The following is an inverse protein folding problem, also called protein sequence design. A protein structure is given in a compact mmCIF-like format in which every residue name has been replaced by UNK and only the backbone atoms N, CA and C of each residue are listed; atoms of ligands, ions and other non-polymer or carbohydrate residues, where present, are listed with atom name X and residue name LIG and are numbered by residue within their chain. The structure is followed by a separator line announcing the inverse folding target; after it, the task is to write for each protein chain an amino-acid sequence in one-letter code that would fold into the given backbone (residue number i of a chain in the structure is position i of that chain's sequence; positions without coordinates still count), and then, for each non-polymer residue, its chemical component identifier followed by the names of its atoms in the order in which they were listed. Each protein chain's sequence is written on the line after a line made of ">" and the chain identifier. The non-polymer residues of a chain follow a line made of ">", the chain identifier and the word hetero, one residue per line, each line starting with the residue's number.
data_IF_153024604206
#
_entry.id   IF_153024604206
#
_cell.length_a   1.000
_cell.length_b   1.000
_cell.length_c   1.000
_cell.angle_alpha   90.00
_cell.angle_beta   90.00
_cell.angle_gamma   90.00
#
_symmetry.space_group_name_H-M   'P 1'
#
loop_
_entity.id
_entity.type
_entity.pdbx_description
1 polymer ?
#
# COMPACT_ATOMS: atom_id res chain seq x y z
N UNK A 1 -25.15 9.52 -15.78
CA UNK A 1 -23.72 10.47 -16.78
C UNK A 1 -23.19 9.03 -16.77
N UNK A 2 -22.62 9.05 -15.19
CA UNK A 2 -21.01 8.46 -15.67
C UNK A 2 -21.01 7.15 -15.69
N UNK A 3 -22.43 5.82 -15.40
CA UNK A 3 -22.50 4.89 -15.88
C UNK A 3 -22.05 4.76 -17.18
N UNK A 4 -23.07 5.70 -18.32
CA UNK A 4 -23.19 5.83 -19.67
C UNK A 4 -21.72 5.81 -19.78
N UNK A 5 -20.68 6.64 -19.60
CA UNK A 5 -19.67 6.62 -19.96
C UNK A 5 -18.79 5.31 -19.76
N UNK A 6 -18.65 5.09 -18.42
CA UNK A 6 -18.02 4.04 -18.52
C UNK A 6 -18.18 2.58 -18.94
N UNK A 7 -20.01 2.59 -19.55
CA UNK A 7 -19.83 1.49 -20.24
C UNK A 7 -19.31 1.62 -21.97
N UNK A 8 -18.94 3.20 -22.14
CA UNK A 8 -18.16 2.79 -23.55
C UNK A 8 -16.90 1.81 -23.77
N UNK A 9 -16.82 1.99 -22.79
CA UNK A 9 -15.30 1.20 -22.70
C UNK A 9 -15.59 -0.84 -22.72
N UNK A 10 -15.41 -1.43 -23.58
CA UNK A 10 -16.03 -2.47 -23.75
C UNK A 10 -14.81 -3.13 -22.95
N UNK A 11 -14.44 -3.51 -21.96
CA UNK A 11 -13.94 -4.08 -20.71
C UNK A 11 -14.49 -3.54 -19.11
N UNK A 12 -14.65 -5.28 -18.36
CA UNK A 12 -15.93 -5.09 -17.39
C UNK A 12 -14.65 -4.72 -15.95
N UNK A 13 -12.74 -5.15 -16.20
CA UNK A 13 -12.40 -5.60 -15.79
C UNK A 13 -11.22 -3.68 -15.56
N UNK A 14 -11.20 -3.08 -16.06
CA UNK A 14 -10.28 -2.21 -16.03
C UNK A 14 -10.52 -0.87 -15.30
N UNK A 15 -9.72 -0.28 -14.76
CA UNK A 15 -9.24 1.04 -13.38
C UNK A 15 -10.00 1.85 -13.75
N UNK A 16 -10.63 2.52 -13.08
CA UNK A 16 -11.30 4.13 -13.38
C UNK A 16 -10.37 5.03 -12.59
N UNK A 17 -9.66 6.36 -13.04
CA UNK A 17 -9.37 7.06 -12.51
C UNK A 17 -9.44 8.03 -12.30
N UNK A 18 -9.90 9.19 -11.59
CA UNK A 18 -10.73 10.27 -11.77
C UNK A 18 -10.02 11.52 -10.17
N UNK A 19 -8.85 11.97 -10.74
CA UNK A 19 -7.83 13.00 -9.92
C UNK A 19 -9.26 14.17 -9.72
N UNK A 20 -10.04 14.33 -9.77
CA UNK A 20 -10.87 15.77 -9.67
C UNK A 20 -12.39 14.81 -8.50
N UNK A 21 -12.01 14.01 -8.06
CA UNK A 21 -12.91 13.16 -7.54
C UNK A 21 -14.47 14.12 -7.10
N UNK A 22 -14.08 14.90 -6.65
CA UNK A 22 -15.31 15.88 -5.57
C UNK A 22 -15.66 15.15 -4.64
N UNK A 23 -16.96 14.48 -4.46
CA UNK A 23 -17.83 13.56 -3.71
C UNK A 23 -17.34 12.08 -4.04
N UNK A 24 -16.89 12.06 -4.92
CA UNK A 24 -16.86 10.38 -5.25
C UNK A 24 -18.04 9.42 -5.73
N UNK A 25 -18.57 10.47 -6.92
CA UNK A 25 -19.78 10.15 -7.78
C UNK A 25 -19.50 8.68 -8.65
N UNK A 26 -17.86 9.03 -9.24
CA UNK A 26 -17.18 8.19 -10.00
C UNK A 26 -17.25 6.65 -9.59
N UNK A 27 -16.47 6.64 -8.29
CA UNK A 27 -16.58 5.42 -7.74
C UNK A 27 -17.88 4.68 -7.25
N UNK A 28 -18.88 5.48 -6.93
CA UNK A 28 -20.45 4.87 -7.10
C UNK A 28 -20.75 4.45 -8.20
N UNK A 29 -20.56 5.13 -9.37
CA UNK A 29 -21.20 4.84 -10.53
C UNK A 29 -19.77 3.16 -10.97
N UNK A 30 -18.81 3.41 -10.60
CA UNK A 30 -18.09 1.81 -10.78
C UNK A 30 -19.03 0.57 -9.82
N UNK A 31 -18.84 0.96 -8.66
CA UNK A 31 -20.03 0.24 -7.73
C UNK A 31 -20.90 -0.69 -8.31
N UNK A 32 -22.11 0.54 -8.94
CA UNK A 32 -23.27 0.41 -9.04
C UNK A 32 -23.08 -0.40 -10.31
N UNK A 33 -21.83 -0.34 -11.45
CA UNK A 33 -22.30 -0.74 -12.80
C UNK A 33 -21.39 -2.78 -12.42
N UNK A 34 -20.88 -2.64 -11.39
CA UNK A 34 -20.21 -3.86 -11.06
C UNK A 34 -21.30 -5.21 -10.29
N UNK A 35 -22.58 -4.25 -9.77
CA UNK A 35 -23.61 -4.46 -9.23
C UNK A 35 -24.35 -5.16 -10.22
N UNK A 36 -24.75 -3.62 -11.31
CA UNK A 36 -25.57 -4.51 -12.29
C UNK A 36 -24.85 -5.85 -13.10
N UNK A 37 -23.94 -5.66 -14.02
CA UNK A 37 -23.35 -6.02 -14.99
C UNK A 37 -22.46 -8.01 -14.57
N UNK A 38 -21.79 -7.59 -13.17
CA UNK A 38 -21.20 -8.30 -12.81
C UNK A 38 -19.83 -8.26 -12.95
N UNK A 39 -19.28 -7.07 -13.65
CA UNK A 39 -17.87 -6.76 -13.70
C UNK A 39 -17.08 -6.71 -12.18
N UNK A 40 -15.43 -6.71 -12.75
CA UNK A 40 -14.68 -6.21 -11.60
C UNK A 40 -13.73 -5.03 -11.80
N UNK A 41 -14.42 -4.07 -12.09
CA UNK A 41 -13.44 -2.74 -12.66
C UNK A 41 -13.40 -2.08 -10.80
N UNK A 42 -11.76 -1.44 -11.34
CA UNK A 42 -11.69 -0.86 -9.74
C UNK A 42 -11.42 0.60 -9.83
N UNK A 43 -11.34 1.53 -9.13
CA UNK A 43 -11.29 2.67 -9.10
C UNK A 43 -10.19 3.44 -8.66
N UNK A 44 -9.63 4.02 -8.90
CA UNK A 44 -8.44 5.23 -7.89
C UNK A 44 -9.05 6.96 -8.25
N UNK A 45 -9.68 6.99 -6.73
CA UNK A 45 -10.11 8.79 -6.72
C UNK A 45 -8.95 9.40 -5.98
N UNK A 46 -8.68 10.81 -6.39
CA UNK A 46 -7.62 11.71 -5.78
C UNK A 46 -8.63 12.98 -5.74
N UNK A 47 -8.32 13.41 -4.47
CA UNK A 47 -8.57 14.60 -4.20
C UNK A 47 -8.04 15.59 -3.40
N UNK A 48 -7.72 16.59 -3.67
CA UNK A 48 -7.21 17.60 -2.80
C UNK A 48 -8.32 18.07 -1.59
N UNK A 49 -7.07 17.82 -0.47
CA UNK A 49 -8.25 17.86 1.34
C UNK A 49 -8.37 19.45 1.99
N UNK A 50 -9.25 20.14 0.45
CA UNK A 50 -9.49 21.43 0.75
C UNK A 50 -11.19 21.00 1.58
N UNK A 51 -10.48 22.29 2.50
CA UNK A 51 -11.97 22.51 3.79
C UNK A 51 -13.03 22.97 3.10
N UNK A 52 -14.34 22.01 4.23
CA UNK A 52 -15.34 22.69 3.88
C UNK A 52 -15.65 24.00 4.50
N UNK A 53 -17.04 25.02 4.13
CA UNK A 53 -16.89 25.95 4.96
C UNK A 53 -17.41 25.64 5.97
N UNK A 54 -16.67 26.52 7.30
CA UNK A 54 -17.80 25.75 8.82
C UNK A 54 -18.97 26.37 8.92
N UNK A 55 -19.26 27.45 7.77
CA UNK A 55 -21.34 27.26 7.74
C UNK A 55 -22.38 26.51 7.19
N UNK A 56 -21.28 25.21 6.48
CA UNK A 56 -21.88 24.23 5.40
C UNK A 56 -22.57 23.42 6.47
N UNK A 57 -23.64 22.66 6.04
CA UNK A 57 -23.73 21.34 6.48
C UNK A 57 -22.94 20.06 6.96
N UNK A 58 -22.17 20.23 5.98
CA UNK A 58 -20.77 19.32 6.10
C UNK A 58 -19.96 19.24 6.83
N UNK A 59 -19.79 20.68 7.21
CA UNK A 59 -19.09 20.81 8.25
C UNK A 59 -19.53 20.64 9.88
N UNK A 60 -20.72 21.07 9.54
CA UNK A 60 -21.77 20.71 10.99
C UNK A 60 -21.64 18.91 10.77
N UNK A 61 -21.88 18.23 10.15
CA UNK A 61 -21.66 16.56 9.91
C UNK A 61 -20.47 16.30 10.63
N UNK A 62 -19.31 17.22 10.47
CA UNK A 62 -18.16 16.89 11.11
C UNK A 62 -17.25 16.28 9.75
N UNK A 63 -17.31 16.70 8.49
CA UNK A 63 -16.60 16.96 7.19
C UNK A 63 -15.96 17.77 7.02
N UNK A 64 -14.65 17.88 7.59
CA UNK A 64 -13.32 18.58 7.71
C UNK A 64 -13.45 18.99 6.55
N UNK A 65 -13.01 18.30 5.49
CA UNK A 65 -12.85 18.88 3.64
C UNK A 65 -13.36 17.48 3.30
N UNK A 66 -13.40 18.19 1.95
CA UNK A 66 -14.18 17.03 0.62
C UNK A 66 -13.83 16.08 0.83
N UNK A 67 -12.75 15.25 1.41
CA UNK A 67 -12.21 14.04 1.53
C UNK A 67 -12.84 13.39 2.07
N UNK A 68 -13.58 14.08 3.05
CA UNK A 68 -14.38 13.00 4.18
C UNK A 68 -15.47 12.99 3.68
N UNK A 69 -16.09 13.97 2.72
CA UNK A 69 -17.34 13.51 1.72
C UNK A 69 -17.30 12.74 1.46
N UNK A 70 -15.89 12.42 0.22
CA UNK A 70 -16.01 11.52 -0.50
C UNK A 70 -16.04 10.04 -0.03
N UNK A 71 -14.98 9.97 0.60
CA UNK A 71 -15.21 8.83 1.93
C UNK A 71 -16.42 7.98 2.49
N UNK A 72 -16.82 9.27 3.08
CA UNK A 72 -18.67 8.95 3.43
C UNK A 72 -19.39 8.39 2.23
N UNK A 73 -19.41 9.36 1.37
CA UNK A 73 -20.06 8.86 0.18
C UNK A 73 -20.19 7.28 -0.23
N UNK A 74 -18.57 6.92 -0.53
CA UNK A 74 -17.89 5.34 -1.25
C UNK A 74 -18.51 4.69 -0.13
N UNK A 75 -18.66 4.75 1.13
CA UNK A 75 -19.19 3.71 1.90
C UNK A 75 -20.44 3.54 2.21
N UNK A 76 -21.16 4.79 1.98
CA UNK A 76 -23.00 4.77 1.96
C UNK A 76 -23.19 4.34 1.15
N UNK A 77 -22.54 4.55 -0.24
CA UNK A 77 -22.51 4.00 -1.87
C UNK A 77 -22.98 2.45 -1.48
N UNK A 78 -21.41 2.02 -1.43
CA UNK A 78 -21.23 0.32 -1.24
C UNK A 78 -22.11 -0.63 -0.60
N UNK A 79 -22.51 0.18 0.52
CA UNK A 79 -23.51 -0.22 1.98
C UNK A 79 -24.81 -0.37 1.40
N UNK A 80 -25.17 0.62 0.10
CA UNK A 80 -26.58 0.71 -0.46
C UNK A 80 -26.50 -0.49 -1.00
N UNK A 81 -25.99 -0.16 -2.23
CA UNK A 81 -25.74 -0.98 -3.30
C UNK A 81 -25.69 -2.80 -3.07
N UNK A 82 -25.46 -3.12 -2.07
CA UNK A 82 -25.33 -4.21 -1.34
C UNK A 82 -26.77 -4.77 -0.32
N UNK A 83 -27.51 -3.50 -0.54
CA UNK A 83 -28.71 -3.95 0.57
C UNK A 83 -29.76 -3.56 -1.30
N UNK A 84 -29.72 -3.61 -1.98
CA UNK A 84 -30.43 -3.14 -3.45
C UNK A 84 -30.81 -4.36 -3.63
N UNK A 85 -31.91 -5.22 -3.08
CA UNK A 85 -32.60 -6.02 -3.77
C UNK A 85 -33.07 -5.77 -5.10
N UNK A 86 -33.24 -4.75 -6.08
CA UNK A 86 -33.63 -4.92 -7.59
C UNK A 86 -32.27 -5.77 -7.94
N UNK A 87 -31.17 -5.65 -7.57
CA UNK A 87 -29.76 -6.42 -8.40
C UNK A 87 -29.69 -7.51 -8.09
N UNK A 88 -28.86 -8.40 -9.08
CA UNK A 88 -28.56 -9.57 -9.45
C UNK A 88 -28.15 -9.93 -7.48
N UNK A 89 -28.28 -10.88 -6.98
CA UNK A 89 -27.93 -11.49 -5.74
C UNK A 89 -26.27 -11.94 -5.56
N UNK A 90 -26.04 -12.71 -6.65
CA UNK A 90 -24.67 -13.04 -6.95
C UNK A 90 -23.86 -12.05 -7.15
N UNK A 91 -24.10 -10.71 -7.78
CA UNK A 91 -23.15 -9.58 -8.29
C UNK A 91 -23.37 -8.76 -7.28
N UNK A 92 -24.32 -8.95 -5.96
CA UNK A 92 -24.03 -7.99 -5.24
C UNK A 92 -23.58 -9.12 -3.52
N UNK A 93 -23.19 -10.20 -3.79
CA UNK A 93 -22.52 -11.18 -2.61
C UNK A 93 -21.12 -10.90 -3.19
N UNK A 94 -20.83 -10.26 -4.72
CA UNK A 94 -19.50 -10.98 -4.94
C UNK A 94 -18.70 -9.22 -4.70
N UNK A 95 -19.59 -8.47 -4.94
CA UNK A 95 -19.25 -7.27 -4.79
C UNK A 95 -18.13 -6.69 -3.83
N UNK A 96 -17.09 -5.99 -4.71
CA UNK A 96 -15.88 -4.97 -3.47
C UNK A 96 -16.34 -3.53 -3.16
N UNK A 97 -16.81 -3.46 -1.89
CA UNK A 97 -17.04 -2.18 -1.88
C UNK A 97 -15.62 -1.32 -0.57
N UNK A 98 -14.98 -2.44 -0.32
CA UNK A 98 -13.38 -2.14 0.41
C UNK A 98 -12.88 -0.40 -0.65
N UNK A 99 -11.99 0.12 -0.01
CA UNK A 99 -11.18 0.81 -0.52
C UNK A 99 -10.32 0.87 0.52
N UNK A 100 -8.60 1.36 0.26
CA UNK A 100 -7.73 2.01 0.95
C UNK A 100 -7.32 3.22 1.15
N UNK A 101 -7.32 4.02 1.85
CA UNK A 101 -6.94 5.43 1.70
C UNK A 101 -5.71 5.83 2.08
N UNK A 102 -5.21 6.86 1.15
CA UNK A 102 -3.49 7.43 1.47
C UNK A 102 -3.81 8.71 1.11
N UNK A 103 -3.01 9.39 1.59
CA UNK A 103 -2.57 10.70 1.78
C UNK A 103 -1.06 10.61 1.71
N UNK A 104 -0.41 11.84 0.67
CA UNK A 104 0.55 12.28 0.20
C UNK A 104 1.24 13.29 1.54
N UNK A 105 2.53 12.77 1.99
CA UNK A 105 3.48 13.67 2.43
C UNK A 105 4.85 13.59 1.83
N UNK A 106 5.59 13.79 2.75
CA UNK A 106 7.21 13.73 2.65
C UNK A 106 7.31 12.19 2.80
N UNK A 107 8.55 12.23 2.12
CA UNK A 107 9.29 10.92 2.19
C UNK A 107 9.68 10.56 3.44
N UNK A 108 9.32 9.08 3.75
CA UNK A 108 10.04 8.25 4.43
C UNK A 108 11.12 7.91 4.83
N UNK A 109 11.75 8.21 3.91
CA UNK A 109 13.51 7.70 3.70
C UNK A 109 14.25 9.25 4.12
N UNK A 110 15.01 9.55 5.31
CA UNK A 110 16.06 10.79 4.88
C UNK A 110 16.34 10.85 3.38
N UNK A 111 16.38 12.09 2.88
CA UNK A 111 16.94 12.71 1.97
C UNK A 111 18.49 12.79 2.21
N UNK A 112 19.69 12.24 2.08
CA UNK A 112 21.14 12.75 2.09
C UNK A 112 21.26 14.43 1.59
N UNK A 113 21.05 15.16 2.90
CA UNK A 113 21.94 16.28 2.40
C UNK A 113 23.00 16.42 2.48
N UNK A 114 23.81 16.94 1.54
CA UNK A 114 24.81 17.02 1.35
C UNK A 114 25.55 18.44 1.60
N UNK A 115 24.23 19.41 2.55
CA UNK A 115 24.36 20.91 2.76
C UNK A 115 25.51 20.85 4.01
N UNK A 116 27.08 20.99 4.21
CA UNK A 116 27.74 20.95 5.56
C UNK A 116 26.92 21.96 6.06
N UNK A 117 25.99 22.60 6.25
CA UNK A 117 25.60 23.62 6.82
C UNK A 117 25.08 23.35 8.51
N UNK A 118 24.49 22.55 8.34
CA UNK A 118 24.09 21.39 9.59
C UNK A 118 24.66 20.70 9.91
N UNK A 119 26.01 20.08 10.37
CA UNK A 119 26.46 19.25 10.11
C UNK A 119 26.48 18.29 11.65
N UNK A 120 25.76 18.62 12.89
CA UNK A 120 24.99 18.10 13.93
C UNK A 120 24.21 17.11 13.47
N UNK A 121 23.27 17.91 12.43
CA UNK A 121 21.54 16.96 12.00
C UNK A 121 22.03 16.05 11.06
N UNK A 122 22.96 16.61 10.27
CA UNK A 122 23.91 15.09 9.22
C UNK A 122 24.04 14.24 10.56
N UNK A 123 24.95 14.22 11.12
CA UNK A 123 25.79 13.47 12.03
C UNK A 123 24.23 12.29 12.72
N UNK A 124 23.42 13.30 13.62
CA UNK A 124 22.20 12.35 13.72
C UNK A 124 21.39 11.70 12.79
N UNK A 125 21.01 12.41 11.72
CA UNK A 125 20.48 12.00 10.32
C UNK A 125 21.38 10.13 9.91
N UNK A 126 22.35 10.53 9.95
CA UNK A 126 23.47 9.25 9.78
C UNK A 126 23.16 8.07 10.73
N UNK A 127 22.43 8.08 11.89
CA UNK A 127 22.09 7.09 12.62
C UNK A 127 20.61 6.36 11.94
N UNK A 128 20.04 7.24 11.87
CA UNK A 128 18.49 6.75 11.09
C UNK A 128 17.83 7.00 9.97
N UNK A 129 18.24 6.23 9.28
CA UNK A 129 17.72 6.83 7.66
C UNK A 129 15.94 6.65 7.39
N UNK A 130 15.46 6.49 7.98
CA UNK A 130 13.71 6.17 8.39
C UNK A 130 13.62 7.65 9.38
N UNK A 131 12.58 8.51 9.08
CA UNK A 131 11.47 9.16 10.26
C UNK A 131 11.05 8.67 11.00
N UNK A 132 11.39 9.22 12.17
CA UNK A 132 10.60 8.84 13.63
C UNK A 132 9.70 8.69 13.87
N UNK A 133 8.71 9.92 13.20
CA UNK A 133 7.24 9.66 12.89
C UNK A 133 6.71 8.90 12.03
N UNK A 134 7.41 8.04 11.67
CA UNK A 134 6.87 7.41 10.63
C UNK A 134 6.23 5.52 11.21
N UNK A 135 5.20 5.52 10.66
CA UNK A 135 4.50 4.14 10.54
C UNK A 135 5.54 3.10 9.91
N UNK A 136 6.01 1.48 10.06
CA UNK A 136 6.61 0.84 9.50
C UNK A 136 5.81 0.64 8.21
N UNK A 137 4.68 0.39 8.16
CA UNK A 137 3.22 0.41 6.76
C UNK A 137 3.70 1.52 6.04
N UNK A 138 3.58 3.11 6.54
CA UNK A 138 4.22 4.03 5.57
C UNK A 138 5.59 3.77 5.32
N UNK A 139 6.46 3.47 5.12
CA UNK A 139 7.58 2.90 4.61
C UNK A 139 7.67 1.98 3.89
N UNK A 140 6.78 0.95 4.44
CA UNK A 140 6.14 -0.27 3.36
C UNK A 140 5.92 0.19 2.13
N UNK A 141 4.80 1.07 2.11
CA UNK A 141 3.78 1.25 0.82
C UNK A 141 5.04 2.29 0.12
N UNK A 142 6.07 3.12 1.01
CA UNK A 142 6.77 4.40 -0.19
C UNK A 142 7.64 2.61 -0.89
N UNK A 143 7.79 1.69 -0.39
CA UNK A 143 8.46 0.65 -0.83
C UNK A 143 7.81 0.05 -2.02
N UNK A 144 6.98 -0.52 -1.73
CA UNK A 144 5.84 -0.79 -2.74
C UNK A 144 5.84 0.19 -4.19
N UNK A 145 5.70 1.18 -3.78
CA UNK A 145 5.79 2.48 -5.33
C UNK A 145 6.83 2.62 -5.43
N UNK A 146 7.96 2.40 -5.09
CA UNK A 146 9.37 2.37 -5.25
C UNK A 146 9.69 1.27 -6.33
N UNK A 147 9.24 0.17 -5.99
CA UNK A 147 9.58 -1.22 -6.63
C UNK A 147 8.22 -0.72 -7.83
N UNK A 148 7.59 -0.23 -7.97
CA UNK A 148 6.55 -0.39 -9.09
C UNK A 148 5.31 -1.48 -8.94
N UNK A 149 5.24 -1.55 -7.71
CA UNK A 149 4.07 -2.98 -7.39
C UNK A 149 2.88 -2.12 -7.01
N UNK A 150 1.67 -2.68 -7.15
CA UNK A 150 0.24 -2.21 -6.97
C UNK A 150 -0.13 -1.90 -5.94
N UNK A 151 -0.82 -0.98 -5.32
CA UNK A 151 -0.97 -1.07 -3.73
C UNK A 151 -2.26 -1.82 -3.24
N UNK A 152 -2.97 -2.40 -4.24
CA UNK A 152 -4.31 -3.59 -3.34
C UNK A 152 -2.97 -5.32 -3.76
N UNK A 153 -1.55 -4.99 -3.32
CA UNK A 153 -0.95 -6.32 -3.47
C UNK A 153 -1.33 -6.66 -2.02
N UNK A 154 -1.26 -8.27 -2.15
CA UNK A 154 -1.65 -8.27 -0.67
C UNK A 154 -0.13 -8.30 0.31
N UNK A 155 -0.52 -8.38 1.78
CA UNK A 155 0.68 -7.97 2.56
C UNK A 155 0.56 -9.00 3.51
N UNK A 156 0.96 -9.69 3.85
CA UNK A 156 0.79 -11.01 5.20
C UNK A 156 2.53 -10.75 6.09
N UNK A 157 1.82 -10.61 7.81
CA UNK A 157 2.52 -9.78 8.39
C UNK A 157 2.65 -11.01 9.32
N UNK A 158 4.25 -11.32 9.49
CA UNK A 158 5.12 -12.28 10.25
C UNK A 158 5.47 -11.95 11.28
N UNK A 159 5.85 -12.19 12.45
CA UNK A 159 6.35 -11.64 13.97
C UNK A 159 7.67 -11.15 13.27
N UNK A 160 8.60 -11.72 12.68
CA UNK A 160 9.75 -10.75 11.57
C UNK A 160 9.59 -10.07 10.73
N UNK A 161 9.06 -10.23 9.92
CA UNK A 161 8.89 -9.63 8.34
C UNK A 161 7.32 -9.62 7.54
N UNK A 162 7.22 -8.65 6.79
CA UNK A 162 6.07 -8.45 5.62
C UNK A 162 6.32 -9.32 4.34
N UNK A 163 5.53 -10.57 4.51
CA UNK A 163 5.62 -10.66 2.95
C UNK A 163 4.46 -10.47 1.79
N UNK A 164 4.76 -9.77 0.43
CA UNK A 164 4.20 -9.49 0.00
C UNK A 164 4.17 -10.11 -1.64
N UNK A 165 3.21 -9.96 -1.70
CA UNK A 165 2.86 -10.26 -3.20
C UNK A 165 2.92 -11.92 -3.28
N UNK A 166 2.73 -12.67 -2.47
CA UNK A 166 2.76 -14.13 -1.93
C UNK A 166 4.66 -14.26 -2.16
N UNK A 167 5.18 -13.42 -1.07
CA UNK A 167 6.86 -13.49 -1.25
C UNK A 167 7.67 -13.38 -1.99
N UNK A 168 7.18 -12.56 -2.56
CA UNK A 168 7.99 -12.01 -4.30
C UNK A 168 9.09 -10.77 -3.70
N UNK A 169 8.31 -10.24 -2.71
CA UNK A 169 9.09 -9.16 -1.76
C UNK A 169 8.97 -9.30 -0.57
N UNK A 170 9.88 -9.44 0.21
CA UNK A 170 10.34 -9.58 1.93
C UNK A 170 11.22 -8.35 2.39
N UNK A 171 10.06 -7.85 3.70
CA UNK A 171 10.55 -6.97 4.01
C UNK A 171 10.73 -6.92 5.08
N UNK A 172 11.98 -6.55 6.01
CA UNK A 172 12.39 -6.51 7.56
C UNK A 172 12.31 -4.77 8.34
N UNK A 173 11.94 -4.29 8.94
CA UNK A 173 11.94 -2.74 9.09
C UNK A 173 12.17 -3.01 10.26
N UNK A 174 12.15 -3.96 11.54
CA UNK A 174 12.52 -3.61 13.00
C UNK A 174 14.03 -3.04 13.22
N UNK A 175 13.86 -2.46 14.15
CA UNK A 175 15.39 -1.77 14.89
C UNK A 175 16.01 -2.69 15.28
N UNK A 176 16.33 -3.65 14.95
CA UNK A 176 17.36 -5.06 15.54
C UNK A 176 16.63 -6.20 14.36
N UNK A 177 18.18 -6.98 13.53
CA UNK A 177 17.92 -7.73 13.04
C UNK A 177 18.40 -9.24 13.73
N UNK A 178 17.85 -10.38 13.94
CA UNK A 178 18.47 -11.02 14.35
C UNK A 178 18.52 -12.30 13.88
N UNK A 179 19.77 -13.47 14.02
CA UNK A 179 19.47 -14.52 13.04
C UNK A 179 18.35 -15.30 12.60
N UNK A 180 17.41 -15.23 13.67
CA UNK A 180 16.18 -16.07 13.73
C UNK A 180 15.14 -15.13 12.95
N UNK A 181 15.38 -14.26 12.70
CA UNK A 181 14.90 -13.01 11.70
C UNK A 181 14.94 -13.68 10.22
N UNK A 182 16.46 -13.75 10.14
CA UNK A 182 17.44 -14.24 8.84
C UNK A 182 16.65 -15.42 8.32
N UNK A 183 16.83 -16.79 9.64
CA UNK A 183 16.32 -17.75 9.69
C UNK A 183 14.93 -18.20 9.00
N UNK A 184 13.78 -17.32 9.73
CA UNK A 184 12.85 -17.22 9.48
C UNK A 184 12.26 -17.01 8.02
N UNK A 185 13.05 -15.80 7.49
CA UNK A 185 12.81 -15.71 5.91
C UNK A 185 13.39 -16.34 5.03
N UNK A 186 14.52 -17.65 5.72
CA UNK A 186 15.26 -18.19 4.49
C UNK A 186 13.73 -19.69 4.44
N UNK A 187 13.67 -19.91 5.59
CA UNK A 187 12.22 -20.95 5.54
C UNK A 187 11.13 -20.58 4.49
N UNK A 188 10.68 -19.33 4.55
CA UNK A 188 9.48 -18.62 4.23
C UNK A 188 10.29 -18.67 2.62
N UNK A 189 11.13 -18.46 1.87
CA UNK A 189 11.57 -18.44 0.86
C UNK A 189 12.01 -19.99 0.17
N UNK A 190 12.18 -20.74 1.16
CA UNK A 190 12.39 -22.63 1.05
C UNK A 190 10.80 -22.80 0.61
N UNK A 191 9.91 -22.23 1.16
CA UNK A 191 8.02 -22.96 0.76
C UNK A 191 7.99 -22.61 -0.57
N UNK A 192 8.45 -21.18 -0.50
CA UNK A 192 8.23 -20.85 -2.46
C UNK A 192 8.75 -21.37 -2.61
N UNK A 193 9.76 -22.23 -2.66
CA UNK A 193 10.66 -22.86 -3.64
C UNK A 193 9.86 -23.98 -4.10
N UNK A 194 9.34 -24.86 -2.94
CA UNK A 194 8.50 -25.92 -2.77
C UNK A 194 7.46 -25.66 -3.95
N UNK A 195 6.71 -24.65 -3.99
CA UNK A 195 5.58 -24.71 -4.81
C UNK A 195 6.42 -24.25 -6.56
N UNK A 196 7.00 -23.32 -6.30
CA UNK A 196 7.56 -23.14 -7.74
C UNK A 196 9.27 -22.79 -7.46
N UNK A 197 9.82 -23.98 -8.21
CA UNK A 197 11.21 -23.80 -8.44
C UNK A 197 12.17 -23.33 -8.78
N UNK A 198 11.33 -22.32 -9.91
CA UNK A 198 11.98 -20.79 -10.32
C UNK A 198 12.00 -19.65 -9.40
N UNK A 199 11.47 -19.74 -8.45
CA UNK A 199 10.85 -18.40 -7.76
C UNK A 199 11.86 -17.15 -7.76
N UNK A 200 11.65 -16.03 -7.83
CA UNK A 200 12.20 -14.98 -7.28
C UNK A 200 11.91 -14.56 -5.97
N UNK A 201 12.56 -14.32 -5.21
CA UNK A 201 11.83 -12.73 -4.11
C UNK A 201 13.34 -12.41 -3.98
N UNK A 202 12.75 -11.03 -4.14
CA UNK A 202 13.55 -9.71 -3.55
C UNK A 202 13.57 -9.68 -1.83
N UNK A 203 14.72 -9.39 -1.18
CA UNK A 203 14.60 -9.10 0.13
C UNK A 203 14.99 -7.86 0.79
N UNK A 204 14.14 -6.82 1.37
CA UNK A 204 14.52 -5.50 1.75
C UNK A 204 14.85 -5.79 3.51
N UNK A 205 15.81 -5.16 3.52
CA UNK A 205 16.56 -5.05 5.24
C UNK A 205 16.51 -3.76 5.59
N UNK A 206 16.33 -3.49 6.40
CA UNK A 206 17.13 -1.74 7.16
C UNK A 206 18.69 -2.01 7.53
N UNK A 207 19.18 -1.30 6.75
CA UNK A 207 20.32 -1.44 7.43
C UNK A 207 21.08 -0.99 8.32
N UNK A 208 20.17 0.35 9.39
CA UNK A 208 20.73 0.50 10.32
C UNK A 208 20.44 -0.54 12.19
N UNK A 209 19.78 -1.77 11.25
CA UNK A 209 19.37 -2.78 11.79
C UNK A 209 20.02 -3.79 12.49
N UNK A 210 21.57 -3.75 11.81
CA UNK A 210 22.28 -4.51 11.96
C UNK A 210 23.42 -4.08 13.17
N UNK A 211 23.91 -5.09 14.34
CA UNK A 211 24.54 -4.85 15.22
C UNK A 211 26.19 -4.01 14.69
N UNK A 212 26.73 -4.35 13.87
CA UNK A 212 27.82 -4.85 12.82
C UNK A 212 28.12 -5.19 11.32
N UNK A 213 29.22 -4.66 10.58
CA UNK A 213 29.13 -5.07 9.21
C UNK A 213 29.34 -6.57 8.93
N UNK A 214 29.83 -6.89 10.00
CA UNK A 214 30.33 -8.77 10.24
C UNK A 214 28.98 -9.36 10.23
N UNK A 215 27.71 -8.87 11.55
CA UNK A 215 26.44 -9.81 11.14
C UNK A 215 25.42 -9.42 9.73
N UNK A 216 25.36 -7.88 9.37
CA UNK A 216 25.23 -7.80 7.76
C UNK A 216 25.60 -8.59 6.90
N UNK A 217 27.03 -8.59 7.21
CA UNK A 217 27.72 -9.57 5.79
C UNK A 217 27.37 -11.23 6.09
N UNK A 218 27.17 -11.87 7.16
CA UNK A 218 26.39 -13.04 7.66
C UNK A 218 25.44 -13.04 7.14
N UNK A 219 24.28 -12.63 7.18
CA UNK A 219 22.64 -12.33 7.35
C UNK A 219 22.78 -12.25 5.66
N UNK A 220 22.98 -11.88 4.84
CA UNK A 220 23.30 -11.51 3.75
C UNK A 220 23.90 -12.57 2.69
N UNK A 221 25.32 -13.81 3.20
CA UNK A 221 25.73 -14.67 2.82
C UNK A 221 24.61 -16.16 3.07
N UNK A 222 24.11 -15.68 4.19
CA UNK A 222 22.71 -16.89 4.43
C UNK A 222 22.12 -16.98 3.72
N UNK A 223 21.40 -15.54 3.50
CA UNK A 223 20.66 -15.35 1.91
C UNK A 223 20.94 -15.93 0.72
N UNK A 224 21.82 -15.67 -0.02
CA UNK A 224 22.36 -16.05 -0.96
C UNK A 224 22.79 -17.43 -0.81
N UNK A 225 22.86 -18.01 0.43
CA UNK A 225 22.97 -19.56 0.39
C UNK A 225 21.85 -20.50 -0.25
N UNK A 226 20.72 -20.00 0.64
CA UNK A 226 19.33 -20.44 -0.45
C UNK A 226 19.12 -19.83 -1.43
N UNK A 227 19.63 -19.18 -2.30
CA UNK A 227 19.58 -18.78 -3.56
C UNK A 227 19.00 -17.30 -3.92
N UNK A 228 18.76 -16.26 -3.05
CA UNK A 228 18.15 -15.38 -2.50
C UNK A 228 18.89 -14.23 -3.45
N UNK A 229 19.39 -13.90 -4.55
CA UNK A 229 19.79 -12.82 -5.21
C UNK A 229 20.10 -11.94 -4.95
N UNK A 230 18.65 -10.84 -4.67
CA UNK A 230 18.27 -9.51 -4.56
C UNK A 230 17.82 -9.14 -3.25
N UNK A 231 19.12 -9.04 -3.04
CA UNK A 231 19.31 -8.58 -1.74
C UNK A 231 18.94 -6.65 -1.40
N UNK A 232 18.69 -5.84 -0.92
CA UNK A 232 18.77 -4.40 -0.59
C UNK A 232 18.45 -3.87 0.34
N UNK A 233 19.26 -3.04 1.20
CA UNK A 233 19.00 -2.30 2.27
C UNK A 233 19.12 -0.90 2.37
N UNK A 234 17.86 -0.38 3.43
CA UNK A 234 17.66 0.93 3.51
C UNK A 234 17.65 1.24 4.60
#
# INVERSE_FOLDING_TARGET
>A
MLKKMLKIVDDDQFICLDFFSGSSSTAHAVMQLNAEDGGNRKFIMVQLPEPCDKNSEAYKAGHKNICEIGKERIRRAGAKIKADESLPLENREKLDIGFKVFKLDSSNIKEWDTETENLEKSLFDSVDNIKSDRSELDVLYEILLKYGLDLNIEIEENEDFYSIGGGTLLVNLQKEITIDTINSICEEYRRLLEIDKDFKTTVILRDTSFKNDIEKTNAIKKLEQVGINEIRSI
#
